data_IF_904795532180
#
_entry.id   IF_904795532180
#
_cell.length_a   1.000
_cell.length_b   1.000
_cell.length_c   1.000
_cell.angle_alpha   90.00
_cell.angle_beta   90.00
_cell.angle_gamma   90.00
#
_symmetry.space_group_name_H-M   'P 1'
#
loop_
_entity.id
_entity.type
_entity.pdbx_description
1 polymer ?
#
# COMPACT_ATOMS: atom_id res chain seq x y z
N UNK A 1 17.45 -13.09 -10.67
CA UNK A 1 17.94 -13.77 -11.75
C UNK A 1 16.33 -13.61 -12.39
N UNK A 2 17.01 -13.49 -13.78
CA UNK A 2 15.68 -13.07 -14.66
C UNK A 2 14.75 -14.47 -14.88
N UNK A 3 13.34 -14.42 -15.63
CA UNK A 3 12.86 -15.67 -16.15
C UNK A 3 13.48 -16.43 -16.83
N UNK A 4 14.20 -15.71 -17.95
CA UNK A 4 15.18 -16.87 -19.43
C UNK A 4 15.95 -17.65 -18.43
N UNK A 5 16.82 -17.34 -17.52
CA UNK A 5 17.91 -17.68 -16.71
C UNK A 5 17.49 -18.53 -16.20
N UNK A 6 16.21 -18.68 -15.20
CA UNK A 6 15.58 -19.80 -14.29
C UNK A 6 15.04 -20.61 -15.46
N UNK A 7 14.62 -20.32 -16.23
CA UNK A 7 14.03 -21.60 -17.41
C UNK A 7 15.44 -22.04 -18.58
N UNK A 8 16.44 -21.43 -18.70
CA UNK A 8 17.37 -22.04 -18.94
C UNK A 8 18.49 -23.69 -17.73
N UNK A 9 18.76 -22.94 -16.56
CA UNK A 9 19.08 -23.52 -16.04
C UNK A 9 18.32 -25.13 -15.80
N UNK A 10 16.86 -24.68 -15.65
CA UNK A 10 15.72 -25.68 -15.13
C UNK A 10 16.01 -26.59 -16.59
N UNK A 11 16.02 -25.87 -17.41
CA UNK A 11 16.18 -27.22 -18.97
C UNK A 11 17.40 -27.77 -18.22
N UNK A 12 18.59 -27.51 -18.42
CA UNK A 12 19.86 -27.98 -17.92
C UNK A 12 19.81 -29.62 -16.72
N UNK A 13 19.03 -29.15 -16.25
CA UNK A 13 18.79 -29.62 -14.62
C UNK A 13 18.10 -30.74 -15.22
N UNK A 14 16.90 -30.42 -15.87
CA UNK A 14 15.86 -31.38 -16.61
C UNK A 14 16.49 -32.63 -17.44
N UNK A 15 17.25 -31.87 -18.41
CA UNK A 15 18.30 -32.88 -19.65
C UNK A 15 19.14 -33.89 -18.87
N UNK A 16 19.89 -32.99 -18.06
CA UNK A 16 20.35 -34.12 -16.96
C UNK A 16 19.64 -35.06 -16.30
N UNK A 17 18.89 -34.65 -15.71
CA UNK A 17 18.18 -35.77 -14.59
C UNK A 17 17.56 -36.78 -15.49
N UNK A 18 17.16 -36.68 -16.33
CA UNK A 18 16.06 -37.23 -17.54
C UNK A 18 16.84 -38.08 -18.35
N UNK A 19 18.15 -37.41 -19.01
CA UNK A 19 18.99 -37.72 -20.47
C UNK A 19 17.50 -37.63 -21.68
N UNK A 20 16.66 -36.72 -21.30
CA UNK A 20 15.75 -36.41 -22.36
C UNK A 20 15.81 -34.86 -22.79
N UNK A 21 15.98 -34.47 -24.37
CA UNK A 21 15.97 -32.96 -24.72
C UNK A 21 14.60 -32.32 -23.91
N UNK A 22 14.97 -30.96 -23.42
CA UNK A 22 13.60 -30.32 -23.44
C UNK A 22 13.71 -29.21 -24.01
N UNK A 23 12.38 -28.51 -24.84
CA UNK A 23 12.13 -27.18 -25.24
C UNK A 23 12.09 -26.02 -24.32
N UNK A 24 12.63 -25.04 -24.59
CA UNK A 24 12.51 -23.84 -23.84
C UNK A 24 11.07 -23.46 -23.57
N UNK A 25 10.41 -23.20 -24.65
CA UNK A 25 8.72 -22.92 -24.06
C UNK A 25 8.17 -24.53 -23.31
N UNK A 26 8.21 -25.19 -23.27
CA UNK A 26 7.89 -26.62 -22.23
C UNK A 26 8.17 -26.54 -21.09
N UNK A 27 8.88 -25.40 -20.83
CA UNK A 27 9.89 -25.66 -19.51
C UNK A 27 8.44 -24.49 -18.47
N UNK A 28 8.20 -23.37 -18.97
CA UNK A 28 7.53 -22.28 -18.87
C UNK A 28 6.26 -23.23 -18.41
N UNK A 29 5.71 -23.83 -19.68
CA UNK A 29 4.20 -24.71 -19.51
C UNK A 29 4.14 -25.42 -18.15
N UNK A 30 5.63 -26.04 -17.99
CA UNK A 30 5.29 -26.78 -16.86
C UNK A 30 5.75 -26.13 -15.51
N UNK A 31 6.39 -24.94 -15.50
CA UNK A 31 6.32 -24.08 -14.36
C UNK A 31 4.99 -23.87 -14.00
N UNK A 32 4.43 -23.28 -14.90
CA UNK A 32 2.80 -23.30 -14.82
C UNK A 32 1.68 -24.34 -13.96
N UNK A 33 2.43 -25.51 -14.50
CA UNK A 33 1.53 -27.12 -14.36
C UNK A 33 2.20 -27.09 -13.26
N UNK A 34 3.19 -26.69 -12.24
CA UNK A 34 3.86 -26.86 -10.81
C UNK A 34 3.07 -26.26 -10.34
N UNK A 35 1.97 -25.74 -10.37
CA UNK A 35 1.93 -24.20 -9.48
C UNK A 35 -0.20 -24.85 -9.61
N UNK A 36 -0.47 -25.47 -10.63
CA UNK A 36 -1.74 -25.96 -10.83
C UNK A 36 -2.22 -25.04 -12.10
N UNK A 37 -1.76 -24.40 -12.93
CA UNK A 37 -1.99 -24.17 -14.15
C UNK A 37 -1.93 -24.61 -15.26
N UNK A 38 -2.93 -24.83 -15.70
CA UNK A 38 -3.29 -25.67 -17.00
C UNK A 38 -2.21 -25.13 -18.43
N UNK A 39 -1.93 -23.98 -18.18
CA UNK A 39 -1.26 -23.03 -19.49
C UNK A 39 0.12 -22.13 -18.90
N UNK A 40 0.84 -21.71 -19.65
CA UNK A 40 1.51 -20.75 -19.64
C UNK A 40 0.39 -19.34 -19.08
N UNK A 41 -0.60 -19.14 -20.29
CA UNK A 41 -1.18 -18.20 -20.46
C UNK A 41 -2.03 -17.97 -19.81
N UNK A 42 -3.10 -19.06 -18.75
CA UNK A 42 -3.45 -18.77 -17.59
C UNK A 42 -2.96 -18.15 -16.01
N UNK A 43 -1.29 -18.62 -16.49
CA UNK A 43 -0.44 -18.25 -14.94
C UNK A 43 -0.52 -16.41 -15.13
N UNK A 44 0.04 -16.13 -16.55
CA UNK A 44 0.27 -14.82 -17.17
C UNK A 44 -0.97 -14.06 -17.04
N UNK A 45 -2.24 -14.28 -16.88
CA UNK A 45 -2.99 -13.54 -16.84
C UNK A 45 -2.95 -12.45 -15.48
N UNK A 46 -2.63 -13.29 -14.50
CA UNK A 46 -3.13 -12.29 -13.51
C UNK A 46 -2.35 -12.78 -12.30
N UNK A 47 -0.65 -13.86 -12.74
CA UNK A 47 0.01 -13.79 -11.88
C UNK A 47 1.44 -14.17 -12.16
N UNK A 48 2.67 -13.44 -11.58
CA UNK A 48 4.01 -13.69 -12.11
C UNK A 48 4.44 -15.03 -10.85
N UNK A 49 6.06 -15.13 -11.30
CA UNK A 49 6.64 -16.39 -10.89
C UNK A 49 7.55 -15.14 -9.74
N UNK A 50 7.84 -15.77 -8.40
CA UNK A 50 8.57 -15.36 -7.72
C UNK A 50 9.46 -15.60 -6.57
N UNK A 51 10.25 -15.31 -6.08
CA UNK A 51 10.86 -16.01 -4.97
C UNK A 51 10.09 -16.06 -3.97
N UNK A 52 10.00 -16.72 -3.13
CA UNK A 52 8.99 -16.62 -1.93
C UNK A 52 9.29 -16.23 -0.30
N UNK A 53 9.03 -16.08 0.86
CA UNK A 53 9.69 -16.19 1.68
C UNK A 53 9.82 -17.50 2.87
N UNK A 54 8.68 -18.17 1.79
CA UNK A 54 8.79 -20.04 2.59
C UNK A 54 8.70 -20.66 1.31
N UNK A 55 9.05 -21.65 0.85
CA UNK A 55 9.07 -23.29 -0.26
C UNK A 55 7.45 -23.63 -0.53
N UNK A 56 6.71 -23.05 -1.60
CA UNK A 56 5.90 -23.54 -1.45
C UNK A 56 6.44 -25.13 -1.26
N UNK A 57 4.40 -25.55 -0.64
CA UNK A 57 4.09 -26.67 -0.42
C UNK A 57 3.60 -27.39 -1.75
N UNK A 58 3.77 -28.57 -2.66
CA UNK A 58 3.01 -28.91 -3.75
C UNK A 58 1.72 -29.48 -3.00
N UNK A 59 0.54 -29.10 -3.81
CA UNK A 59 -0.34 -29.75 -3.43
C UNK A 59 -1.15 -31.11 -4.55
N UNK A 60 -1.65 -31.97 -4.53
CA UNK A 60 -2.11 -33.08 -5.07
C UNK A 60 -2.97 -32.83 -6.22
N UNK A 61 -3.43 -31.61 -6.64
CA UNK A 61 -3.95 -31.15 -8.21
C UNK A 61 -3.14 -30.46 -8.49
N UNK A 62 -1.77 -29.66 -8.19
CA UNK A 62 -0.63 -29.33 -8.80
C UNK A 62 0.02 -30.49 -9.22
N UNK A 63 0.67 -31.75 -8.69
CA UNK A 63 0.91 -32.53 -9.11
C UNK A 63 0.36 -33.44 -10.20
N UNK A 64 -0.83 -33.43 -9.79
CA UNK A 64 -1.68 -34.07 -11.39
C UNK A 64 -1.73 -33.11 -12.68
N UNK A 65 -1.57 -32.10 -12.51
CA UNK A 65 -1.54 -30.81 -13.34
C UNK A 65 -0.39 -31.18 -14.07
N UNK A 66 1.18 -31.20 -13.34
CA UNK A 66 1.97 -31.11 -13.64
C UNK A 66 2.49 -32.52 -14.32
N UNK A 67 2.07 -33.82 -14.05
CA UNK A 67 1.99 -35.12 -14.70
C UNK A 67 1.43 -34.97 -15.66
N UNK A 68 -0.05 -34.67 -15.90
CA UNK A 68 -0.60 -34.82 -17.37
C UNK A 68 -0.05 -33.64 -17.93
N UNK A 69 0.60 -32.50 -17.74
CA UNK A 69 1.25 -31.60 -17.98
C UNK A 69 2.86 -32.11 -19.18
N UNK A 70 3.10 -32.83 -18.72
CA UNK A 70 4.83 -33.79 -19.07
C UNK A 70 4.07 -34.87 -20.08
N UNK A 71 2.92 -35.48 -20.05
CA UNK A 71 2.34 -36.36 -21.07
C UNK A 71 2.43 -35.52 -22.25
N UNK A 72 1.26 -34.73 -22.16
CA UNK A 72 1.06 -33.82 -22.94
C UNK A 72 1.83 -33.27 -23.87
N UNK A 73 3.00 -32.88 -23.11
CA UNK A 73 4.37 -32.32 -24.01
C UNK A 73 5.08 -33.08 -24.62
N UNK A 74 4.89 -34.69 -24.67
CA UNK A 74 5.53 -35.92 -24.94
C UNK A 74 6.97 -36.61 -23.88
N UNK A 75 6.52 -35.99 -22.64
CA UNK A 75 7.16 -36.48 -22.00
C UNK A 75 6.82 -37.64 -20.64
N UNK A 76 5.84 -38.21 -21.55
CA UNK A 76 5.56 -39.26 -20.24
C UNK A 76 6.30 -39.95 -20.12
N UNK A 77 7.19 -41.01 -20.62
CA UNK A 77 8.39 -41.65 -20.13
C UNK A 77 9.38 -41.31 -19.36
N UNK A 78 9.64 -40.18 -19.10
CA UNK A 78 10.12 -39.28 -17.98
C UNK A 78 9.54 -38.31 -16.84
N UNK A 79 7.91 -38.45 -16.78
CA UNK A 79 7.12 -37.58 -16.38
C UNK A 79 7.33 -37.53 -14.92
N UNK A 80 7.72 -38.94 -14.10
CA UNK A 80 7.94 -38.80 -12.37
C UNK A 80 9.32 -38.54 -12.36
N UNK A 81 10.66 -38.60 -13.22
CA UNK A 81 12.10 -38.20 -12.55
C UNK A 81 12.12 -36.42 -12.95
N UNK A 82 10.99 -35.92 -14.43
CA UNK A 82 11.42 -34.83 -14.73
C UNK A 82 10.39 -34.09 -13.67
N UNK A 83 8.91 -34.19 -13.45
CA UNK A 83 8.98 -34.01 -12.16
C UNK A 83 8.78 -33.56 -10.76
N UNK A 84 9.69 -34.67 -10.76
CA UNK A 84 10.81 -34.73 -8.83
C UNK A 84 11.96 -33.88 -9.34
N UNK A 85 12.65 -33.99 -10.08
CA UNK A 85 13.68 -33.03 -10.14
C UNK A 85 13.58 -31.32 -10.45
N UNK A 86 11.90 -31.10 -11.40
CA UNK A 86 11.20 -29.54 -10.88
C UNK A 86 11.02 -29.32 -9.45
N UNK A 87 10.38 -30.32 -8.89
CA UNK A 87 10.02 -29.68 -7.65
C UNK A 87 10.71 -30.15 -6.75
N UNK A 88 12.00 -30.32 -6.71
CA UNK A 88 12.93 -30.15 -6.15
C UNK A 88 13.62 -28.90 -6.14
N UNK A 89 14.08 -27.83 -7.37
CA UNK A 89 14.31 -27.31 -7.96
C UNK A 89 13.63 -25.89 -7.36
N UNK A 90 12.17 -26.37 -7.47
CA UNK A 90 11.05 -24.83 -6.89
C UNK A 90 10.82 -24.82 -5.22
N UNK A 91 11.76 -25.81 -4.24
CA UNK A 91 11.59 -25.78 -3.24
C UNK A 91 13.09 -25.54 -2.45
N UNK A 92 13.83 -25.98 -3.34
CA UNK A 92 15.58 -25.42 -3.44
C UNK A 92 15.67 -23.47 -3.36
N UNK A 93 14.94 -23.66 -4.34
CA UNK A 93 14.84 -21.97 -4.72
C UNK A 93 13.90 -21.12 -4.18
N UNK A 94 13.17 -21.96 -3.25
CA UNK A 94 11.27 -20.97 -2.96
C UNK A 94 10.69 -20.60 -3.68
N UNK A 95 10.58 -21.59 -5.21
CA UNK A 95 10.40 -20.57 -6.28
C UNK A 95 8.45 -20.34 -6.01
N UNK A 96 7.62 -19.52 -6.31
CA UNK A 96 6.43 -19.73 -6.34
C UNK A 96 5.51 -18.83 -7.12
N UNK A 97 4.57 -18.41 -6.66
CA UNK A 97 3.40 -17.80 -7.98
C UNK A 97 2.58 -17.01 -6.95
N UNK A 98 2.57 -15.71 -7.22
CA UNK A 98 1.82 -14.48 -6.93
C UNK A 98 0.75 -13.81 -7.47
N UNK A 99 -0.62 -13.50 -7.46
CA UNK A 99 -1.29 -12.95 -7.47
C UNK A 99 -0.89 -11.51 -7.64
N UNK A 100 -1.06 -10.88 -8.74
CA UNK A 100 -0.76 -9.30 -8.58
C UNK A 100 -1.34 -8.05 -8.09
N UNK A 101 -2.38 -8.81 -7.62
CA UNK A 101 -3.34 -7.86 -6.54
C UNK A 101 -2.11 -8.35 -5.13
N UNK A 102 -2.12 -9.65 -4.42
CA UNK A 102 -1.34 -10.11 -3.57
C UNK A 102 -0.04 -9.25 -3.16
N UNK A 103 0.45 -9.25 -4.57
CA UNK A 103 2.17 -8.71 -4.84
C UNK A 103 1.64 -6.71 -4.18
N UNK A 104 0.88 -5.77 -4.89
CA UNK A 104 0.33 -4.91 -4.10
C UNK A 104 0.11 -4.60 -3.02
N UNK A 105 -0.82 -5.91 -2.69
CA UNK A 105 -1.27 -5.68 -1.00
C UNK A 105 0.50 -5.85 -0.47
N UNK A 106 0.80 -6.88 -0.66
CA UNK A 106 2.77 -6.73 0.45
C UNK A 106 3.21 -5.45 0.34
N UNK A 107 3.03 -5.02 -1.17
CA UNK A 107 4.21 -3.30 -1.18
C UNK A 107 3.58 -2.76 -0.36
N UNK A 108 1.76 -2.75 -0.37
CA UNK A 108 1.05 -1.48 0.58
C UNK A 108 1.59 -1.81 2.29
N UNK A 109 1.16 -2.77 2.40
CA UNK A 109 1.32 -3.25 4.11
C UNK A 109 2.84 -2.68 4.65
N UNK A 110 3.69 -3.07 3.88
CA UNK A 110 5.10 -2.27 3.90
C UNK A 110 4.86 -0.23 3.76
N UNK A 111 4.15 0.19 2.77
CA UNK A 111 4.44 1.87 2.73
C UNK A 111 2.87 2.06 3.71
N UNK A 112 2.27 1.64 4.56
CA UNK A 112 0.84 2.15 5.13
C UNK A 112 1.81 2.57 6.10
N UNK A 113 2.71 2.67 6.81
CA UNK A 113 3.61 3.35 7.75
C UNK A 113 4.05 5.05 7.13
N UNK A 114 2.67 5.66 6.69
CA UNK A 114 2.48 6.96 6.66
C UNK A 114 3.54 7.74 8.58
N UNK A 115 4.25 8.36 8.21
CA UNK A 115 4.35 9.30 9.82
C UNK A 115 3.17 10.03 10.29
N UNK A 116 2.85 9.27 11.18
CA UNK A 116 1.39 10.32 12.22
C UNK A 116 2.18 11.98 12.09
N UNK A 117 3.31 12.58 11.56
CA UNK A 117 3.65 13.73 11.90
C UNK A 117 2.96 14.39 10.86
N UNK A 118 2.03 14.64 10.45
CA UNK A 118 1.05 15.44 9.59
C UNK A 118 -0.12 16.25 10.50
N UNK A 119 -0.49 15.80 11.41
CA UNK A 119 -0.46 17.01 12.54
C UNK A 119 0.32 16.35 14.15
N UNK A 120 1.22 17.18 14.60
CA UNK A 120 1.28 16.82 16.04
C UNK A 120 0.38 16.73 16.85
N UNK A 121 -0.02 16.06 17.31
CA UNK A 121 -0.64 15.48 18.57
C UNK A 121 0.31 14.01 18.97
N UNK A 122 1.26 13.90 20.16
CA UNK A 122 1.76 13.18 20.47
C UNK A 122 0.57 12.35 21.17
N UNK A 123 0.33 11.20 20.74
CA UNK A 123 -0.29 10.05 21.11
C UNK A 123 0.74 9.06 21.24
N UNK A 124 1.76 8.90 22.38
CA UNK A 124 2.21 7.56 22.91
C UNK A 124 0.45 6.81 22.77
N UNK A 125 0.69 6.28 22.02
CA UNK A 125 -0.33 4.85 22.06
C UNK A 125 0.75 4.03 22.95
N UNK A 126 0.87 3.83 23.99
CA UNK A 126 1.44 2.47 24.66
C UNK A 126 0.47 0.95 23.98
N UNK A 127 1.70 0.38 22.67
CA UNK A 127 1.01 -0.35 22.06
C UNK A 127 2.21 -1.37 23.27
N UNK A 128 1.05 -1.45 24.03
CA UNK A 128 1.65 -3.61 24.51
C UNK A 128 1.02 -4.39 23.99
N UNK A 129 2.22 -4.46 23.06
CA UNK A 129 2.15 -5.35 21.91
C UNK A 129 2.41 -6.75 22.78
N UNK A 130 0.51 -7.38 23.10
CA UNK A 130 0.11 -8.81 22.84
C UNK A 130 0.72 -9.42 22.00
N UNK A 131 2.21 -10.11 21.96
CA UNK A 131 2.00 -11.06 21.30
C UNK A 131 1.21 -12.34 21.25
N UNK A 132 -0.18 -11.77 20.56
CA UNK A 132 -0.94 -13.09 20.59
C UNK A 132 -0.54 -13.72 18.78
N UNK A 133 0.29 -14.84 19.45
CA UNK A 133 0.55 -15.37 18.27
C UNK A 133 -0.61 -16.39 17.56
N UNK A 134 -1.65 -15.57 17.11
CA UNK A 134 -2.71 -16.24 16.53
C UNK A 134 -2.28 -16.78 15.46
N UNK A 135 -1.68 -18.46 15.58
CA UNK A 135 -1.51 -19.25 14.48
C UNK A 135 -2.93 -19.54 13.71
N UNK A 136 -3.46 -18.89 13.31
CA UNK A 136 -4.65 -18.85 12.03
C UNK A 136 -3.99 -19.79 11.07
N UNK A 137 -3.52 -21.04 10.94
CA UNK A 137 -3.25 -21.47 9.75
C UNK A 137 -4.38 -21.29 8.67
N UNK A 138 -4.22 -19.99 7.94
CA UNK A 138 -4.72 -19.61 6.84
C UNK A 138 -3.77 -20.60 5.57
N UNK A 139 -4.48 -21.91 5.01
CA UNK A 139 -3.64 -22.53 4.29
C UNK A 139 -3.83 -21.80 3.29
N UNK A 140 -2.94 -21.19 2.32
CA UNK A 140 -2.48 -20.47 0.84
C UNK A 140 -2.18 -19.25 0.41
N UNK A 141 -1.98 -18.12 1.44
CA UNK A 141 -1.38 -16.76 0.96
C UNK A 141 -0.14 -16.58 1.53
N UNK A 142 1.17 -17.59 0.63
CA UNK A 142 2.41 -17.01 1.22
C UNK A 142 3.03 -15.25 0.30
N UNK A 143 3.46 -14.73 0.81
CA UNK A 143 4.13 -13.46 0.35
C UNK A 143 5.71 -13.88 -0.35
N UNK A 144 5.48 -13.31 -1.51
CA UNK A 144 6.31 -12.86 -2.44
C UNK A 144 7.51 -11.99 -1.35
N UNK A 145 8.75 -12.30 -2.05
CA UNK A 145 10.09 -11.70 -0.87
C UNK A 145 10.71 -10.60 -1.79
N UNK A 146 10.74 -9.63 -0.92
CA UNK A 146 10.71 -8.17 -1.32
C UNK A 146 12.54 -8.00 -1.10
N UNK A 147 13.50 -8.84 -0.79
CA UNK A 147 14.73 -8.93 -0.78
C UNK A 147 15.20 -8.01 -2.21
N UNK A 148 16.07 -7.43 -1.72
CA UNK A 148 17.04 -6.68 -3.58
C UNK A 148 17.50 -7.79 -4.41
N UNK A 149 17.96 -8.86 -3.58
CA UNK A 149 18.81 -10.16 -4.17
C UNK A 149 17.73 -11.52 -4.53
N UNK A 150 16.56 -10.79 -4.51
CA UNK A 150 15.39 -12.49 -5.00
C UNK A 150 14.32 -11.66 -5.48
N UNK A 151 13.83 -10.08 -5.27
CA UNK A 151 13.34 -9.49 -6.32
C UNK A 151 13.88 -9.53 -7.92
N UNK A 152 14.12 -9.37 -8.41
CA UNK A 152 14.60 -9.69 -9.97
C UNK A 152 13.96 -10.70 -10.78
N UNK A 153 13.27 -11.63 -10.09
CA UNK A 153 12.13 -12.29 -10.77
C UNK A 153 10.86 -12.17 -11.02
N UNK A 154 10.73 -11.42 -9.71
CA UNK A 154 8.92 -10.55 -9.49
C UNK A 154 9.19 -9.24 -10.61
N UNK A 155 10.18 -8.65 -10.48
CA UNK A 155 10.32 -7.47 -11.70
C UNK A 155 10.05 -8.02 -12.99
N UNK A 156 10.90 -8.86 -13.70
CA UNK A 156 10.88 -9.55 -14.64
C UNK A 156 9.41 -10.06 -15.14
N UNK A 157 9.03 -10.45 -14.32
CA UNK A 157 7.23 -11.37 -14.30
C UNK A 157 6.67 -10.32 -14.23
N UNK A 158 6.28 -8.92 -13.74
CA UNK A 158 5.39 -7.68 -13.78
C UNK A 158 5.90 -6.90 -15.21
N UNK A 159 6.79 -6.67 -15.65
CA UNK A 159 7.40 -6.01 -16.59
C UNK A 159 6.58 -7.26 -18.30
N UNK A 160 6.81 -8.02 -18.01
CA UNK A 160 6.04 -9.17 -18.68
C UNK A 160 4.60 -8.44 -18.98
N UNK A 161 4.02 -8.85 -17.70
CA UNK A 161 2.61 -8.09 -17.55
C UNK A 161 2.18 -6.77 -18.23
N UNK A 162 3.17 -6.06 -17.82
CA UNK A 162 3.28 -4.35 -18.47
C UNK A 162 3.07 -4.55 -19.55
N UNK A 163 4.22 -4.96 -20.50
CA UNK A 163 4.07 -4.73 -21.83
C UNK A 163 2.87 -5.33 -22.22
N UNK A 164 2.10 -5.86 -21.94
CA UNK A 164 0.54 -6.77 -22.02
C UNK A 164 -0.42 -5.68 -22.03
N UNK A 165 -0.22 -4.50 -21.19
CA UNK A 165 -1.55 -3.54 -20.99
C UNK A 165 -1.83 -3.66 -19.10
N UNK A 166 -0.95 -4.68 -18.51
CA UNK A 166 -1.56 -5.25 -17.52
C UNK A 166 -1.47 -3.59 -16.34
N UNK A 167 -3.10 -2.91 -16.11
CA UNK A 167 -2.43 -1.82 -15.09
C UNK A 167 -1.85 -2.26 -13.78
N UNK A 168 -2.76 -2.88 -13.41
CA UNK A 168 -2.07 -3.38 -12.20
C UNK A 168 -0.79 -4.17 -11.92
N UNK A 169 -0.27 -4.45 -13.15
CA UNK A 169 1.56 -4.70 -13.05
C UNK A 169 2.12 -3.21 -13.06
N UNK A 170 1.93 -2.67 -14.04
CA UNK A 170 2.36 -1.08 -13.46
C UNK A 170 2.37 -0.35 -12.06
N UNK A 171 1.40 -0.97 -11.60
CA UNK A 171 1.48 -0.10 -10.34
C UNK A 171 2.17 -0.86 -9.27
N UNK A 172 1.71 -2.27 -9.15
CA UNK A 172 2.89 -3.29 -8.89
C UNK A 172 4.53 -2.31 -8.96
N UNK A 173 4.95 -2.55 -9.66
CA UNK A 173 6.42 -1.88 -10.70
C UNK A 173 6.57 -0.10 -10.15
N UNK A 174 5.37 0.54 -9.78
CA UNK A 174 5.73 1.67 -9.59
C UNK A 174 5.60 1.89 -7.67
N UNK A 175 5.20 0.76 -7.06
CA UNK A 175 5.35 0.66 -5.88
C UNK A 175 7.21 -0.25 -5.65
N UNK A 176 7.27 -0.99 -6.11
CA UNK A 176 8.60 -1.20 -5.60
C UNK A 176 9.57 -0.70 -6.13
N UNK A 177 9.72 0.16 -6.90
CA UNK A 177 10.85 1.28 -7.51
C UNK A 177 10.83 2.79 -6.58
N UNK A 178 9.72 2.63 -5.99
CA UNK A 178 9.56 3.55 -4.92
C UNK A 178 10.29 3.26 -3.88
N UNK A 179 9.68 2.19 -3.29
CA UNK A 179 10.37 2.11 -1.85
C UNK A 179 12.15 2.06 -1.65
N UNK A 180 12.40 2.96 -0.70
CA UNK A 180 13.70 3.07 -0.01
C UNK A 180 14.68 1.43 -0.28
N UNK A 181 14.11 0.66 0.21
CA UNK A 181 14.83 -0.80 0.22
C UNK A 181 15.81 -1.29 -0.84
N UNK A 182 15.12 -0.75 -2.44
CA UNK A 182 16.10 -0.98 -3.44
C UNK A 182 17.64 -0.21 -3.34
N UNK A 183 17.75 0.49 -2.39
CA UNK A 183 18.99 0.59 -2.16
C UNK A 183 19.48 0.95 -0.70
N UNK A 184 20.41 -0.07 0.37
CA UNK A 184 20.53 0.16 1.55
C UNK A 184 21.69 1.14 2.15
N UNK A 185 21.96 1.90 1.18
CA UNK A 185 23.22 3.23 0.82
C UNK A 185 22.34 4.84 0.53
N UNK A 186 22.38 4.95 1.28
CA UNK A 186 22.15 6.82 1.13
C UNK A 186 23.23 7.61 -0.01
N UNK A 187 22.86 7.80 -1.14
CA UNK A 187 23.45 8.26 -2.46
C UNK A 187 23.74 9.78 -2.22
N UNK A 188 24.95 10.01 -2.69
CA UNK A 188 25.61 11.60 -2.67
C UNK A 188 25.50 12.31 -4.51
N UNK A 189 24.31 13.30 -4.59
CA UNK A 189 24.22 14.03 -5.82
C UNK A 189 25.37 14.95 -5.85
N UNK A 190 26.71 15.28 -4.95
CA UNK A 190 27.97 15.95 -4.98
C UNK A 190 28.65 15.16 -6.08
N UNK A 191 29.21 13.57 -5.43
CA UNK A 191 29.57 12.41 -6.16
C UNK A 191 29.44 12.48 -7.19
N UNK A 192 27.78 12.15 -7.76
CA UNK A 192 27.37 11.64 -8.69
C UNK A 192 27.95 12.73 -10.10
N UNK A 193 27.21 13.97 -10.20
CA UNK A 193 27.53 15.22 -10.26
C UNK A 193 29.34 15.20 -10.50
N UNK A 194 29.92 14.52 -9.61
CA UNK A 194 31.39 14.53 -10.12
C UNK A 194 31.73 13.24 -11.03
N UNK A 195 30.55 12.17 -11.02
CA UNK A 195 31.60 10.77 -12.26
C UNK A 195 30.82 11.23 -13.25
N UNK A 196 29.57 12.09 -13.60
CA UNK A 196 29.19 12.30 -14.78
C UNK A 196 29.82 13.35 -15.50
N UNK A 197 30.92 14.03 -14.91
CA UNK A 197 32.30 15.49 -15.74
C UNK A 197 33.22 14.72 -15.38
N UNK A 198 33.13 12.94 -15.59
CA UNK A 198 34.42 11.73 -15.69
C UNK A 198 35.47 12.09 -15.08
N UNK A 199 35.41 12.01 -13.46
CA UNK A 199 36.20 12.03 -12.49
C UNK A 199 36.52 10.95 -12.16
N UNK A 200 37.55 10.57 -11.87
CA UNK A 200 37.78 8.63 -11.70
C UNK A 200 37.44 9.18 -10.13
N UNK A 201 36.67 7.85 -9.58
CA UNK A 201 36.08 7.58 -8.46
C UNK A 201 36.29 6.60 -8.03
N UNK A 202 36.71 6.36 -6.60
CA UNK A 202 36.87 5.27 -5.69
C UNK A 202 36.25 5.09 -4.57
N UNK A 203 36.29 3.41 -4.18
CA UNK A 203 35.58 3.19 -2.83
C UNK A 203 34.44 3.81 -2.42
N UNK A 204 34.26 4.54 -1.02
CA UNK A 204 32.93 5.30 -0.81
C UNK A 204 32.67 5.89 -1.63
N UNK A 205 32.99 7.09 -2.36
CA UNK A 205 32.46 7.66 -3.35
C UNK A 205 32.47 7.29 -4.64
N UNK A 206 32.47 6.18 -5.17
CA UNK A 206 31.72 5.68 -6.40
C UNK A 206 30.60 5.10 -5.71
N UNK A 207 30.92 4.17 -4.50
CA UNK A 207 29.59 4.26 -4.50
C UNK A 207 28.34 5.19 -3.71
N UNK A 208 28.84 5.56 -3.38
CA UNK A 208 27.58 6.89 -3.20
C UNK A 208 27.27 7.37 -4.66
N UNK A 209 27.69 8.09 -5.55
CA UNK A 209 27.87 8.35 -6.67
C UNK A 209 26.55 7.07 -7.32
N UNK A 210 27.01 5.74 -7.44
CA UNK A 210 26.31 4.47 -7.90
C UNK A 210 24.87 4.49 -6.56
N UNK A 211 24.85 4.36 -5.68
CA UNK A 211 23.81 4.55 -4.89
C UNK A 211 22.21 5.36 -5.35
N UNK A 212 23.45 6.80 -5.86
CA UNK A 212 22.41 8.07 -5.96
C UNK A 212 22.00 8.08 -7.29
N UNK A 213 22.89 7.27 -8.34
CA UNK A 213 22.11 7.35 -9.91
C UNK A 213 21.39 6.28 -9.92
N UNK A 214 21.26 5.24 -8.85
CA UNK A 214 20.15 3.88 -8.54
C UNK A 214 19.30 4.84 -8.55
N UNK A 215 19.09 5.57 -7.50
CA UNK A 215 17.64 6.50 -7.00
C UNK A 215 16.79 7.01 -8.07
N UNK A 216 17.95 8.18 -9.09
CA UNK A 216 17.67 8.82 -9.73
C UNK A 216 16.70 7.77 -11.17
N UNK A 217 17.43 6.53 -11.24
CA UNK A 217 16.99 5.65 -12.10
C UNK A 217 15.73 4.83 -11.82
N UNK A 218 15.62 4.92 -9.96
CA UNK A 218 14.44 4.26 -9.87
C UNK A 218 12.72 5.19 -9.91
N UNK A 219 13.32 6.44 -9.45
CA UNK A 219 12.54 7.66 -9.55
C UNK A 219 11.80 8.09 -10.78
N UNK A 220 12.97 7.73 -11.72
CA UNK A 220 12.44 7.65 -12.97
C UNK A 220 11.47 6.66 -13.69
N UNK A 221 11.80 5.33 -13.16
CA UNK A 221 11.10 4.50 -13.57
C UNK A 221 9.86 4.49 -12.85
N UNK A 222 9.39 4.66 -11.32
CA UNK A 222 8.51 4.78 -10.58
C UNK A 222 7.21 5.84 -11.71
N UNK A 223 8.05 6.88 -11.90
CA UNK A 223 7.56 8.30 -12.36
C UNK A 223 6.66 7.73 -13.98
N UNK A 224 7.20 6.49 -14.76
CA UNK A 224 7.09 6.16 -15.55
C UNK A 224 5.74 5.13 -15.19
N UNK A 225 6.06 3.98 -14.57
CA UNK A 225 4.96 3.03 -14.12
C UNK A 225 3.61 3.38 -13.66
N UNK A 226 3.92 4.49 -12.56
CA UNK A 226 2.58 5.15 -12.28
C UNK A 226 1.96 6.11 -12.32
N UNK A 227 2.48 6.72 -14.01
CA UNK A 227 1.49 7.45 -15.23
C UNK A 227 0.93 6.78 -16.14
N UNK A 228 1.79 5.33 -16.42
CA UNK A 228 1.23 4.14 -17.19
C UNK A 228 0.14 3.43 -16.48
N UNK A 229 0.20 3.51 -15.38
CA UNK A 229 -1.02 2.48 -14.79
C UNK A 229 -2.36 3.10 -14.50
N UNK A 230 -2.22 4.90 -14.36
CA UNK A 230 -3.21 6.00 -13.85
C UNK A 230 -3.58 6.24 -15.27
N UNK A 231 -3.56 6.06 -16.32
CA UNK A 231 -3.46 5.95 -18.16
C UNK A 231 -3.91 4.98 -18.01
N UNK A 232 -4.07 4.00 -17.72
CA UNK A 232 -4.47 2.22 -17.61
C UNK A 232 -6.37 2.18 -16.88
N UNK A 233 -6.08 3.34 -16.28
CA UNK A 233 -7.21 3.79 -15.18
C UNK A 233 -7.40 3.29 -13.97
N UNK A 234 -6.02 2.68 -13.26
CA UNK A 234 -5.62 2.22 -11.79
C UNK A 234 -6.31 3.11 -11.00
N UNK A 235 -6.96 3.26 -10.06
CA UNK A 235 -7.37 4.56 -9.12
C UNK A 235 -6.14 4.50 -8.33
N UNK A 236 -5.55 3.98 -8.03
CA UNK A 236 -4.55 3.96 -6.70
C UNK A 236 -3.35 5.02 -7.29
N UNK A 237 -2.40 4.85 -8.56
CA UNK A 237 -2.54 5.33 -9.52
C UNK A 237 -2.65 6.70 -9.70
N UNK A 238 -4.06 6.77 -9.95
CA UNK A 238 -4.48 8.35 -10.12
C UNK A 238 -4.47 9.22 -9.07
N UNK A 239 -4.77 8.75 -7.81
CA UNK A 239 -4.72 8.98 -6.74
C UNK A 239 -3.51 9.50 -5.91
N UNK A 240 -2.39 8.67 -5.91
CA UNK A 240 -0.73 9.05 -5.74
C UNK A 240 -0.51 10.16 -6.83
N UNK A 241 -0.62 9.92 -7.58
CA UNK A 241 0.16 11.23 -8.88
C UNK A 241 -1.13 12.95 -7.81
N UNK A 242 -2.68 12.11 -8.07
CA UNK A 242 -3.02 13.79 -7.31
C UNK A 242 -2.84 14.31 -6.44
N UNK A 243 -2.34 13.48 -5.13
CA UNK A 243 -1.67 14.01 -4.15
C UNK A 243 -0.34 13.91 -4.00
N UNK A 244 0.79 13.79 -4.81
CA UNK A 244 2.00 14.58 -5.01
C UNK A 244 2.17 15.44 -5.55
N UNK A 245 1.06 15.44 -6.35
CA UNK A 245 1.21 17.21 -6.91
C UNK A 245 0.28 18.25 -6.35
N UNK A 246 -0.29 17.44 -5.71
CA UNK A 246 -1.00 18.83 -4.90
C UNK A 246 -0.42 19.06 -3.34
N UNK A 247 0.47 17.71 -2.86
CA UNK A 247 1.37 18.34 -1.78
C UNK A 247 2.78 19.35 -2.36
N UNK A 248 3.12 18.74 -3.64
CA UNK A 248 4.39 19.88 -4.33
C UNK A 248 3.51 21.10 -4.63
N UNK A 249 2.50 21.34 -4.91
CA UNK A 249 1.68 22.93 -5.76
C UNK A 249 1.95 23.55 -3.99
N UNK A 250 1.30 23.10 -2.85
CA UNK A 250 1.23 23.66 -1.58
C UNK A 250 2.21 24.25 -1.00
N UNK A 251 3.24 22.83 -1.28
CA UNK A 251 5.07 23.40 -0.99
C UNK A 251 5.48 25.05 -1.46
N UNK A 252 4.74 25.24 -2.54
CA UNK A 252 5.19 26.41 -3.60
C UNK A 252 4.41 27.91 -3.07
N UNK A 253 3.13 27.30 -2.18
CA UNK A 253 2.70 28.60 -2.15
C UNK A 253 1.46 28.46 -3.26
N UNK A 254 1.28 27.54 -4.17
CA UNK A 254 -0.02 27.52 -5.75
C UNK A 254 -0.92 27.06 -4.94
N UNK A 255 -1.80 27.45 -4.13
CA UNK A 255 -3.17 27.17 -3.70
C UNK A 255 -4.41 26.50 -5.04
N UNK A 256 -3.81 27.60 -6.19
CA UNK A 256 -4.72 27.35 -7.14
C UNK A 256 -4.54 25.91 -7.56
N UNK A 257 -3.49 25.70 -8.02
CA UNK A 257 -2.93 23.98 -8.44
C UNK A 257 -3.23 23.00 -7.30
N UNK A 258 -2.80 23.48 -6.41
CA UNK A 258 -3.18 22.60 -5.11
C UNK A 258 -4.76 22.01 -5.01
N UNK A 259 -5.57 22.94 -4.97
CA UNK A 259 -7.37 22.77 -4.99
C UNK A 259 -7.35 22.02 -6.19
N UNK A 260 -7.03 22.42 -7.17
CA UNK A 260 -7.06 21.47 -8.73
C UNK A 260 -6.77 20.16 -8.29
N UNK A 261 -5.86 19.87 -7.89
CA UNK A 261 -5.62 18.25 -7.42
C UNK A 261 -5.87 17.85 -6.56
N UNK A 262 -6.09 18.33 -5.32
CA UNK A 262 -6.95 17.77 -4.22
C UNK A 262 -8.21 17.57 -4.27
N UNK A 263 -9.18 18.17 -5.78
CA UNK A 263 -10.47 18.38 -5.97
C UNK A 263 -10.26 16.58 -7.22
N UNK A 264 -9.39 16.25 -7.88
CA UNK A 264 -9.26 14.96 -8.10
C UNK A 264 -8.73 13.79 -7.19
N UNK A 265 -8.12 13.64 -6.39
CA UNK A 265 -7.73 13.12 -5.31
C UNK A 265 -9.32 12.96 -4.41
N UNK A 266 -10.33 13.88 -4.23
CA UNK A 266 -11.22 13.49 -3.42
C UNK A 266 -12.11 13.00 -4.52
N UNK A 267 -12.70 13.51 -5.75
CA UNK A 267 -13.76 13.04 -6.75
C UNK A 267 -12.74 11.23 -6.42
N UNK A 268 -11.72 10.53 -6.09
CA UNK A 268 -11.66 9.30 -6.14
C UNK A 268 -11.78 8.73 -4.39
N UNK A 269 -12.39 9.33 -3.64
CA UNK A 269 -12.80 9.30 -2.09
C UNK A 269 -11.80 9.80 -1.26
N UNK A 270 -10.57 10.27 -1.32
CA UNK A 270 -9.41 10.49 -0.28
C UNK A 270 -10.19 11.55 0.50
N UNK A 271 -10.23 11.09 1.81
CA UNK A 271 -10.75 12.44 2.84
C UNK A 271 -9.88 13.09 3.17
N UNK A 272 -8.71 12.96 3.69
CA UNK A 272 -7.35 14.07 3.89
C UNK A 272 -8.05 15.21 2.94
N UNK A 273 -7.41 14.55 1.54
CA UNK A 273 -8.12 15.77 0.51
C UNK A 273 -9.09 16.79 0.49
N UNK A 274 -10.13 15.74 0.84
CA UNK A 274 -11.33 16.75 1.38
C UNK A 274 -11.42 17.76 2.57
N UNK A 275 -10.24 17.16 3.50
CA UNK A 275 -9.95 18.01 4.82
C UNK A 275 -8.82 19.36 4.15
N UNK A 276 -8.26 18.99 3.12
CA UNK A 276 -7.01 20.09 2.70
C UNK A 276 -7.97 21.26 1.65
N UNK A 277 -9.00 20.92 1.15
CA UNK A 277 -9.61 21.42 0.44
C UNK A 277 -10.40 22.15 1.26
N UNK A 278 -11.44 21.88 2.77
CA UNK A 278 -11.69 22.67 3.07
C UNK A 278 -10.92 23.65 3.96
N UNK A 279 -9.35 23.19 4.37
CA UNK A 279 -8.87 24.26 5.31
C UNK A 279 -8.37 25.44 3.76
N UNK A 280 -7.57 24.93 2.64
CA UNK A 280 -8.06 26.03 1.63
C UNK A 280 -8.92 26.83 1.20
N UNK A 281 -10.39 26.52 1.61
CA UNK A 281 -11.28 27.55 0.92
C UNK A 281 -11.44 28.27 2.38
N UNK A 282 -11.55 27.67 3.69
CA UNK A 282 -11.35 28.33 5.17
C UNK A 282 -10.28 30.04 4.51
N UNK A 283 -9.37 29.12 4.59
CA UNK A 283 -7.86 30.24 4.36
C UNK A 283 -8.07 31.72 3.36
N UNK A 284 -8.90 31.18 2.28
CA UNK A 284 -9.30 32.28 1.12
C UNK A 284 -10.70 32.95 1.75
N UNK A 285 -11.36 32.60 2.90
CA UNK A 285 -12.73 33.35 3.48
C UNK A 285 -13.65 32.65 2.59
N UNK A 286 -13.72 31.26 1.81
CA UNK A 286 -14.77 31.01 1.34
C UNK A 286 -15.42 29.94 2.42
N UNK A 287 -16.44 30.35 3.42
CA UNK A 287 -17.11 29.40 4.24
C UNK A 287 -17.50 28.28 3.70
N UNK A 288 -18.56 28.84 2.40
CA UNK A 288 -19.58 28.02 2.03
C UNK A 288 -18.80 26.52 1.05
N UNK A 289 -17.68 26.47 1.47
CA UNK A 289 -16.80 25.67 0.13
C UNK A 289 -16.22 25.09 1.08
N UNK A 290 -15.66 25.33 2.01
CA UNK A 290 -15.43 24.62 3.19
C UNK A 290 -15.61 23.98 3.98
N UNK A 291 -17.42 24.55 4.41
CA UNK A 291 -18.30 23.92 4.90
C UNK A 291 -19.04 22.61 3.87
N UNK A 292 -18.96 22.77 2.14
CA UNK A 292 -19.27 21.68 1.62
C UNK A 292 -18.29 20.74 1.14
N UNK A 293 -16.96 20.86 1.92
CA UNK A 293 -15.48 19.77 2.38
C UNK A 293 -15.76 18.85 2.96
N UNK A 294 -15.81 19.93 4.40
CA UNK A 294 -16.03 18.97 5.43
C UNK A 294 -17.39 18.03 5.54
N UNK A 295 -18.38 18.82 4.86
CA UNK A 295 -19.68 17.59 4.78
C UNK A 295 -19.51 16.51 3.47
N UNK A 296 -18.64 16.66 2.90
CA UNK A 296 -18.63 15.20 1.94
C UNK A 296 -17.20 14.71 2.90
N UNK A 297 -16.12 15.18 3.65
CA UNK A 297 -15.44 14.32 4.87
C UNK A 297 -16.28 13.27 5.12
N UNK A 298 -17.14 14.14 6.17
CA UNK A 298 -17.75 13.40 7.20
C UNK A 298 -18.73 12.74 7.02
N UNK A 299 -19.34 12.66 5.33
CA UNK A 299 -20.00 11.32 4.39
C UNK A 299 -19.18 10.63 4.23
N UNK A 300 -17.29 10.39 4.11
CA UNK A 300 -16.84 9.12 3.74
C UNK A 300 -15.99 8.92 5.24
N UNK A 301 -16.84 9.42 6.31
CA UNK A 301 -16.30 8.62 7.52
C UNK A 301 -15.34 9.11 8.43
N UNK A 302 -15.22 10.83 7.99
CA UNK A 302 -13.77 11.80 9.07
C UNK A 302 -14.87 12.17 10.00
N UNK A 303 -14.04 11.64 11.37
CA UNK A 303 -14.80 12.05 12.63
C UNK A 303 -14.53 13.36 12.60
N UNK A 304 -13.33 14.31 12.47
CA UNK A 304 -13.10 15.24 13.31
C UNK A 304 -14.01 16.49 11.97
N UNK A 305 -14.40 15.80 11.08
CA UNK A 305 -14.92 16.80 9.78
C UNK A 305 -16.60 16.52 10.74
N UNK A 306 -17.07 15.63 11.31
CA UNK A 306 -18.53 15.54 11.78
C UNK A 306 -18.43 16.33 12.92
N UNK A 307 -17.47 16.61 14.23
CA UNK A 307 -17.11 17.19 15.21
C UNK A 307 -17.25 18.87 14.51
N UNK A 308 -16.21 19.57 13.64
CA UNK A 308 -15.71 20.59 13.02
C UNK A 308 -17.46 21.35 12.24
N UNK A 309 -18.37 20.50 11.81
CA UNK A 309 -19.36 20.39 11.52
C UNK A 309 -20.84 20.96 12.48
N UNK A 310 -20.59 20.04 13.68
CA UNK A 310 -21.39 19.70 14.49
C UNK A 310 -20.53 21.62 15.72
N UNK A 311 -19.82 22.13 15.54
CA UNK A 311 -19.00 23.13 16.49
C UNK A 311 -19.19 24.66 15.14
N UNK A 312 -19.15 24.60 14.05
CA UNK A 312 -19.19 25.16 13.15
C UNK A 312 -20.65 25.31 12.40
N UNK A 313 -21.58 24.64 11.69
CA UNK A 313 -22.15 24.68 10.93
C UNK A 313 -23.65 24.71 11.42
N UNK A 314 -23.66 23.29 12.09
CA UNK A 314 -25.10 22.94 12.64
C UNK A 314 -25.38 23.27 13.91
N UNK A 315 -24.12 23.90 14.26
CA UNK A 315 -25.11 24.50 15.72
C UNK A 315 -26.22 25.12 16.01
N UNK A 316 -27.33 25.16 15.34
CA UNK A 316 -27.99 25.47 15.07
C UNK A 316 -29.48 24.61 14.04
N UNK A 317 -28.70 23.45 13.78
CA UNK A 317 -29.89 22.14 13.35
C UNK A 317 -29.00 21.40 14.51
N UNK A 318 -29.90 20.76 15.60
CA UNK A 318 -29.80 19.95 16.62
C UNK A 318 -29.78 18.58 15.59
N UNK A 319 -30.78 17.99 15.12
CA UNK A 319 -31.16 16.74 14.31
C UNK A 319 -29.68 16.43 13.70
N UNK A 320 -29.03 17.10 12.91
CA UNK A 320 -28.45 16.88 12.26
C UNK A 320 -26.97 16.67 12.86
N UNK A 321 -26.96 17.73 13.88
CA UNK A 321 -25.66 17.44 14.96
C UNK A 321 -25.57 15.81 16.01
N UNK A 322 -27.01 15.36 16.02
CA UNK A 322 -27.22 14.14 16.51
C UNK A 322 -27.10 13.05 15.76
N UNK A 323 -27.54 13.43 14.64
CA UNK A 323 -26.87 11.98 13.42
C UNK A 323 -25.43 12.24 13.54
N UNK A 324 -24.61 13.01 13.32
CA UNK A 324 -22.96 13.29 12.96
C UNK A 324 -22.51 12.66 14.70
N UNK A 325 -23.12 12.68 15.92
CA UNK A 325 -22.55 11.93 17.27
C UNK A 325 -23.13 10.56 16.80
N UNK A 326 -24.13 9.86 15.85
CA UNK A 326 -24.58 8.45 15.83
C UNK A 326 -23.30 8.22 15.34
N UNK A 327 -23.62 8.34 14.08
CA UNK A 327 -22.37 8.24 12.93
C UNK A 327 -20.85 7.73 13.40
N UNK A 328 -20.44 8.71 13.88
CA UNK A 328 -19.26 8.49 14.44
C UNK A 328 -19.13 7.68 15.46
N UNK A 329 -20.38 7.45 16.52
CA UNK A 329 -20.59 6.20 17.49
C UNK A 329 -20.69 4.94 16.63
N UNK A 330 -20.71 4.89 15.83
CA UNK A 330 -20.91 3.92 14.92
C UNK A 330 -19.58 3.06 14.47
N UNK A 331 -18.31 4.66 13.58
CA UNK A 331 -17.41 4.19 13.38
C UNK A 331 -16.86 4.09 14.42
N UNK A 332 -16.85 4.05 15.99
CA UNK A 332 -16.10 4.03 16.76
C UNK A 332 -15.38 5.15 17.80
N UNK A 333 -16.15 6.24 17.51
CA UNK A 333 -15.55 7.27 18.48
C UNK A 333 -16.75 7.93 18.81
N UNK A 334 -17.06 7.74 20.55
CA UNK A 334 -18.07 8.76 20.97
C UNK A 334 -17.39 10.33 21.31
N UNK A 335 -18.03 11.06 20.33
CA UNK A 335 -18.26 12.73 20.47
C UNK A 335 -18.50 13.25 21.33
N UNK A 336 -19.26 12.51 22.52
CA UNK A 336 -20.10 13.03 23.55
C UNK A 336 -18.64 12.55 24.97
N UNK A 337 -17.77 11.72 24.85
CA UNK A 337 -16.87 11.52 25.75
C UNK A 337 -15.53 12.95 25.59
N UNK A 338 -15.07 13.53 26.45
CA UNK A 338 -14.14 14.26 26.76
C UNK A 338 -12.80 13.27 26.07
N UNK A 339 -11.95 13.70 25.52
CA UNK A 339 -10.35 13.61 25.17
C UNK A 339 -9.49 14.11 25.91
N UNK A 340 -10.23 15.25 26.83
CA UNK A 340 -8.77 16.53 27.40
C UNK A 340 -8.00 15.42 28.55
N UNK A 341 -6.77 15.57 27.86
CA UNK A 341 -6.12 15.14 29.38
C UNK A 341 -4.58 16.64 29.48
N UNK A 342 -4.54 16.52 30.15
CA UNK A 342 -3.19 17.25 30.78
C UNK A 342 -1.69 16.75 30.33
N UNK A 343 -0.77 17.36 30.00
CA UNK A 343 0.70 17.22 29.25
C UNK A 343 1.51 17.72 30.03
N UNK A 344 3.07 17.71 30.46
CA UNK A 344 3.99 18.39 30.46
C UNK A 344 4.25 19.29 29.69
N UNK A 345 4.17 20.42 29.69
CA UNK A 345 5.01 21.77 29.28
C UNK A 345 6.53 21.87 29.01
N UNK A 346 7.09 21.23 28.76
CA UNK A 346 8.81 20.90 28.09
C UNK A 346 9.26 20.57 29.23
N UNK A 347 10.81 20.43 29.37
CA UNK A 347 11.39 19.71 30.42
C UNK A 347 11.88 18.23 30.07
N UNK A 348 12.23 17.30 30.38
CA UNK A 348 12.97 15.97 30.45
C UNK A 348 11.27 14.81 29.99
N UNK A 349 10.18 15.50 30.78
CA UNK A 349 9.35 14.59 29.95
C UNK A 349 8.31 15.57 28.97
N UNK A 350 8.68 16.23 28.48
CA UNK A 350 7.50 17.12 27.51
C UNK A 350 6.63 16.60 26.28
N UNK A 351 5.32 16.75 26.64
CA UNK A 351 4.49 15.63 25.64
C UNK A 351 4.00 14.57 26.29
N UNK A 352 4.53 13.76 27.11
CA UNK A 352 4.12 13.00 28.18
C UNK A 352 2.73 13.05 29.27
N UNK A 353 1.63 12.58 29.19
CA UNK A 353 0.40 12.59 30.18
C UNK A 353 1.30 13.08 31.43
N UNK A 354 0.63 14.64 31.89
CA UNK A 354 0.68 14.98 33.45
C UNK A 354 1.00 14.42 34.59
N UNK A 355 2.29 13.87 35.06
CA UNK A 355 2.25 13.22 36.67
C UNK A 355 2.53 13.88 37.42
N UNK A 356 1.44 14.18 37.97
CA UNK A 356 1.49 15.24 39.49
C UNK A 356 3.01 14.80 40.77
N UNK A 357 3.61 13.25 40.34
CA UNK A 357 4.69 13.17 40.89
C UNK A 357 6.18 13.46 40.81
N UNK A 358 6.14 13.89 39.34
CA UNK A 358 6.93 14.72 38.48
C UNK A 358 7.36 16.19 38.93
N UNK A 359 5.74 17.03 38.48
CA UNK A 359 5.37 17.72 39.02
C UNK A 359 6.18 18.95 37.34
N UNK A 360 5.58 20.12 37.37
CA UNK A 360 5.95 21.18 36.59
C UNK A 360 5.07 22.00 36.14
N UNK A 361 5.10 22.98 34.89
CA UNK A 361 4.37 23.37 33.95
C UNK A 361 3.67 22.22 33.12
N UNK A 362 2.25 22.80 32.95
CA UNK A 362 1.39 21.45 32.11
C UNK A 362 0.68 22.24 30.81
N UNK A 363 0.48 21.84 29.65
CA UNK A 363 -0.84 22.12 29.12
C UNK A 363 -1.76 21.17 28.81
N UNK A 364 -3.32 21.65 28.61
CA UNK A 364 -4.32 20.78 28.24
C UNK A 364 -4.48 20.15 26.86
N UNK A 365 -4.56 19.15 26.43
CA UNK A 365 -4.55 18.90 24.49
C UNK A 365 -5.75 17.63 25.02
N UNK A 366 -6.39 17.39 23.48
CA UNK A 366 -8.13 17.03 22.72
C UNK A 366 -9.17 17.31 22.84
N UNK A 367 -9.73 17.15 23.14
CA UNK A 367 -11.64 18.01 22.67
C UNK A 367 -12.34 17.89 24.29
N UNK A 368 -13.15 18.63 24.15
CA UNK A 368 -14.04 18.98 24.95
C UNK A 368 -15.58 17.74 24.42
N UNK A 369 -16.09 16.77 25.06
CA UNK A 369 -17.19 16.19 24.80
C UNK A 369 -18.05 17.01 24.64
N UNK A 370 -18.42 16.70 22.96
CA UNK A 370 -20.22 17.38 22.43
C UNK A 370 -20.83 17.47 23.14
N UNK A 371 -21.59 18.59 23.20
CA UNK A 371 -22.87 18.76 24.68
C UNK A 371 -24.09 19.10 23.64
N UNK A 372 -25.37 18.80 23.46
CA UNK A 372 -26.19 19.07 22.54
C UNK A 372 -27.62 18.63 23.55
N UNK A 373 -28.43 19.85 23.12
CA UNK A 373 -29.70 19.81 23.85
C UNK A 373 -30.44 18.17 23.57
N UNK A 374 -31.29 17.88 24.06
CA UNK A 374 -31.56 16.24 23.93
C UNK A 374 -33.12 16.10 22.68
N UNK A 375 -32.85 15.74 21.58
CA UNK A 375 -34.40 15.67 20.97
C UNK A 375 -35.34 15.11 21.26
N UNK A 376 -36.46 15.14 20.87
CA UNK A 376 -37.64 14.64 20.78
C UNK A 376 -37.53 12.94 20.15
N UNK A 377 -38.16 11.96 21.11
CA UNK A 377 -38.26 10.18 21.36
C UNK A 377 -38.16 9.88 19.91
N UNK A 378 -39.50 10.75 18.66
CA UNK A 378 -39.22 10.57 17.20
C UNK A 378 -38.09 10.94 16.72
N UNK A 379 -37.84 12.36 17.47
CA UNK A 379 -36.54 12.55 16.16
C UNK A 379 -35.23 12.03 16.68
N UNK A 380 -35.48 11.75 17.91
CA UNK A 380 -33.72 10.90 18.14
C UNK A 380 -33.63 9.79 17.70
N UNK A 381 -34.81 8.99 17.71
CA UNK A 381 -34.84 7.29 16.46
C UNK A 381 -34.93 8.20 14.91
N UNK A 382 -35.28 8.58 14.46
CA UNK A 382 -35.28 9.29 12.95
C UNK A 382 -33.28 9.67 12.70
N UNK A 383 -33.06 10.04 13.91
CA UNK A 383 -31.75 10.74 13.78
C UNK A 383 -30.69 9.04 13.98
N UNK A 384 -31.03 8.53 14.48
CA UNK A 384 -30.19 6.73 14.34
C UNK A 384 -30.17 6.38 13.21
N UNK A 385 -31.84 6.11 13.16
CA UNK A 385 -31.98 5.69 11.61
C UNK A 385 -31.00 6.18 10.47
N UNK A 386 -30.65 7.73 10.47
CA UNK A 386 -30.08 8.43 9.53
C UNK A 386 -28.81 7.46 9.35
N UNK A 387 -28.42 7.89 10.51
CA UNK A 387 -26.58 7.85 10.86
C UNK A 387 -26.55 6.16 10.26
N UNK A 388 -27.11 5.41 10.64
CA UNK A 388 -27.05 3.73 10.15
C UNK A 388 -27.41 3.36 8.78
N UNK A 389 -28.00 4.31 7.69
CA UNK A 389 -27.92 4.23 6.68
C UNK A 389 -26.26 4.74 5.92
N UNK A 390 -25.91 6.32 6.87
CA UNK A 390 -24.88 6.40 6.36
C UNK A 390 -23.61 5.81 6.66
N UNK A 391 -23.58 5.53 7.60
CA UNK A 391 -22.52 4.25 8.17
C UNK A 391 -22.53 2.96 7.23
N UNK A 392 -23.93 2.74 6.64
CA UNK A 392 -23.66 1.57 5.79
C UNK A 392 -23.57 1.76 4.41
N UNK A 393 -23.11 2.85 3.94
CA UNK A 393 -22.65 3.19 2.51
C UNK A 393 -21.11 3.55 2.71
N UNK A 394 -20.59 3.79 4.08
CA UNK A 394 -19.37 4.26 4.11
C UNK A 394 -18.53 2.79 4.37
N UNK A 395 -19.47 1.79 5.08
CA UNK A 395 -18.75 0.27 5.23
C UNK A 395 -18.73 -0.61 4.03
N UNK A 396 -19.83 -0.17 3.04
CA UNK A 396 -20.07 -1.28 1.63
C UNK A 396 -19.74 -0.21 0.47
N UNK A 397 -19.10 0.79 0.58
CA UNK A 397 -18.77 1.56 -0.83
C UNK A 397 -18.98 1.24 -2.31
#
# INVERSE_FOLDING_TARGET
MAIKELVYATKQQLESATQQSFRHSHIYELFAASFGFNTRASLDAGHVMAVMERAPVPVASSLATLHRRLAELGYESVADSAGAALLSMIADQCLGVASVELVIDTLQQCYWAYPEDWYDIDEEVEDEASDSDSDSESAGNQSPSLDPAKIALLIDGLNGLASRGSAAAHYALALIYRGDDLSEEEGSAYWYSLMEQGRDLDGVQLEWATAYKTQLLNAEREALHLNEAARLGWADARLDIALDKAQRAEHRGDHGQAEHWYKEAAGLGHVEAMRSLAWLARGAGDEDTARHWNHQAALHGDVDAMRDLIDEDDRGNLFQSWVWVYLAEQLGSDLRKSTLRAYHDGGLYAGQEYDDDQGGPLYVAGDEGVQLESLSALDDSRARDTAQELFSRISHP
#
